data_IF_026775243066
#
_entry.id   IF_026775243066
#
_cell.length_a   1.000
_cell.length_b   1.000
_cell.length_c   1.000
_cell.angle_alpha   90.00
_cell.angle_beta   90.00
_cell.angle_gamma   90.00
#
_symmetry.space_group_name_H-M   'P 1'
#
loop_
_entity.id
_entity.type
_entity.pdbx_description
1 polymer ?
#
# COMPACT_ATOMS: atom_id res chain seq x y z
N UNK A 1 -23.39 -11.68 -5.01
CA UNK A 1 -22.62 -12.05 -6.76
C UNK A 1 -21.48 -11.46 -6.92
N UNK A 2 -20.36 -11.74 -7.52
CA UNK A 2 -19.23 -11.26 -7.71
C UNK A 2 -19.11 -9.67 -8.07
N UNK A 3 -18.34 -9.04 -8.11
CA UNK A 3 -18.10 -7.81 -8.82
C UNK A 3 -18.15 -7.40 -10.62
N UNK A 4 -18.61 -6.61 -11.38
CA UNK A 4 -18.82 -7.07 -12.88
C UNK A 4 -17.64 -5.64 -13.52
N UNK A 5 -17.48 -4.94 -12.19
CA UNK A 5 -16.52 -3.49 -12.83
C UNK A 5 -15.31 -3.58 -11.70
N UNK A 6 -14.52 -3.30 -12.07
CA UNK A 6 -13.34 -2.96 -10.95
C UNK A 6 -13.68 -1.40 -10.55
N UNK A 7 -12.90 -1.23 -9.33
CA UNK A 7 -13.22 -0.07 -8.95
C UNK A 7 -11.66 0.88 -9.00
N UNK A 8 -12.16 2.29 -8.80
CA UNK A 8 -10.83 3.54 -9.05
C UNK A 8 -9.90 2.89 -8.09
N UNK A 9 -8.79 3.15 -8.48
CA UNK A 9 -7.56 2.74 -7.35
C UNK A 9 -7.68 1.57 -6.49
N UNK A 10 -8.38 0.17 -6.97
CA UNK A 10 -8.83 -0.54 -5.90
C UNK A 10 -8.52 -2.24 -6.73
N UNK A 11 -7.31 -2.50 -6.21
CA UNK A 11 -6.78 -4.01 -6.85
C UNK A 11 -7.88 -5.20 -5.62
N UNK A 12 -8.44 -6.22 -6.64
CA UNK A 12 -8.88 -7.36 -6.00
C UNK A 12 -8.27 -8.68 -6.90
N UNK A 13 -8.01 -9.67 -6.12
CA UNK A 13 -8.77 -10.94 -6.93
C UNK A 13 -9.86 -11.47 -7.80
N UNK A 14 -9.18 -11.90 -8.91
CA UNK A 14 -10.45 -12.33 -9.68
C UNK A 14 -10.71 -13.66 -9.58
N UNK A 15 -12.32 -13.87 -9.68
CA UNK A 15 -12.40 -15.38 -9.75
C UNK A 15 -11.56 -15.92 -10.44
N UNK A 16 -11.16 -16.98 -10.72
CA UNK A 16 -10.95 -18.14 -11.84
C UNK A 16 -12.03 -18.24 -13.18
N UNK A 17 -11.59 -18.23 -13.82
CA UNK A 17 -12.50 -18.53 -15.32
C UNK A 17 -11.66 -17.60 -16.43
N UNK A 18 -12.43 -17.82 -17.85
CA UNK A 18 -11.93 -17.79 -19.10
C UNK A 18 -11.06 -16.28 -18.96
N UNK A 19 -10.30 -15.90 -19.26
CA UNK A 19 -9.11 -14.81 -19.38
C UNK A 19 -9.28 -13.86 -18.33
N UNK A 20 -9.35 -14.89 -16.98
CA UNK A 20 -9.38 -13.94 -15.95
C UNK A 20 -7.84 -13.62 -15.43
N UNK A 21 -6.81 -14.51 -15.66
CA UNK A 21 -5.32 -14.76 -15.95
C UNK A 21 -4.71 -13.03 -16.55
N UNK A 22 -5.60 -12.07 -17.82
CA UNK A 22 -5.38 -10.93 -18.56
C UNK A 22 -6.48 -9.96 -17.81
N UNK A 23 -7.35 -10.54 -17.23
CA UNK A 23 -8.19 -9.47 -16.49
C UNK A 23 -7.53 -8.80 -15.32
N UNK A 24 -6.52 -9.69 -14.06
CA UNK A 24 -6.49 -9.33 -12.98
C UNK A 24 -5.39 -8.19 -13.51
N UNK A 25 -4.85 -7.71 -13.97
CA UNK A 25 -3.48 -6.64 -14.04
C UNK A 25 -4.04 -5.44 -15.47
N UNK A 26 -5.07 -6.35 -16.54
CA UNK A 26 -4.88 -5.06 -17.70
C UNK A 26 -5.78 -3.97 -17.67
N UNK A 27 -6.65 -3.98 -16.45
CA UNK A 27 -7.44 -2.75 -16.25
C UNK A 27 -6.42 -1.95 -15.57
N UNK A 28 -5.55 -2.17 -14.38
CA UNK A 28 -4.87 -1.51 -13.73
C UNK A 28 -3.54 -0.43 -14.76
N UNK A 29 -3.56 -0.91 -15.90
CA UNK A 29 -2.81 -0.18 -17.07
C UNK A 29 -3.46 0.62 -17.76
N UNK A 30 -4.79 0.72 -17.40
CA UNK A 30 -6.09 1.88 -18.33
C UNK A 30 -5.59 3.18 -17.92
N UNK A 31 -5.23 3.95 -18.64
CA UNK A 31 -5.35 5.33 -18.75
C UNK A 31 -6.53 6.00 -17.88
N UNK A 32 -7.51 5.54 -17.25
CA UNK A 32 -8.84 6.17 -17.18
C UNK A 32 -8.78 5.08 -15.05
N UNK A 33 -8.20 3.99 -15.00
CA UNK A 33 -8.00 3.36 -13.62
C UNK A 33 -7.41 4.65 -12.62
N UNK A 34 -6.82 5.35 -13.01
CA UNK A 34 -5.56 5.66 -12.02
C UNK A 34 -4.93 7.03 -12.82
N UNK A 35 -5.00 8.39 -12.32
CA UNK A 35 -4.64 10.04 -12.93
C UNK A 35 -3.17 9.76 -12.67
N UNK A 36 -2.23 9.26 -13.79
CA UNK A 36 -0.55 8.91 -13.57
C UNK A 36 -0.28 8.06 -12.25
N UNK A 37 -0.45 6.73 -12.45
CA UNK A 37 0.18 6.01 -11.72
C UNK A 37 1.31 5.72 -11.05
N UNK A 38 2.39 5.55 -12.37
CA UNK A 38 3.60 5.60 -12.10
C UNK A 38 4.21 7.13 -11.26
N UNK A 39 3.66 8.12 -11.09
CA UNK A 39 4.04 9.35 -10.20
C UNK A 39 4.03 8.87 -8.45
N UNK A 40 3.11 7.68 -8.30
CA UNK A 40 2.94 6.97 -7.43
C UNK A 40 3.98 5.88 -6.68
N UNK A 41 4.00 5.24 -8.12
CA UNK A 41 4.83 3.89 -7.69
C UNK A 41 6.52 4.61 -7.58
N UNK A 42 6.72 5.70 -8.45
CA UNK A 42 7.95 6.21 -8.46
C UNK A 42 8.22 6.83 -7.05
N UNK A 43 7.50 7.19 -6.48
CA UNK A 43 7.33 8.51 -5.19
C UNK A 43 7.52 7.19 -4.02
N UNK A 44 6.82 5.87 -4.15
CA UNK A 44 8.10 4.48 -3.06
C UNK A 44 8.87 4.06 -3.52
N UNK A 45 9.54 4.04 -5.13
CA UNK A 45 10.76 3.23 -5.31
C UNK A 45 11.97 4.47 -4.87
N UNK A 46 11.80 5.40 -4.78
CA UNK A 46 12.35 6.41 -4.21
C UNK A 46 12.66 6.17 -2.94
N UNK A 47 11.23 6.03 -2.09
CA UNK A 47 11.75 6.24 -0.72
C UNK A 47 12.42 4.13 -0.35
N UNK A 48 11.85 3.72 -1.04
CA UNK A 48 12.86 2.33 -0.77
C UNK A 48 14.39 2.33 -1.20
N UNK A 49 14.68 3.06 -2.42
CA UNK A 49 16.32 3.28 -2.65
C UNK A 49 17.06 3.90 -1.35
N UNK A 50 16.32 5.21 -0.43
CA UNK A 50 16.53 5.79 0.34
C UNK A 50 17.14 4.79 2.06
N UNK A 51 15.77 3.86 1.59
CA UNK A 51 16.04 3.04 2.89
C UNK A 51 17.16 2.01 3.08
N UNK A 52 17.82 1.53 1.32
CA UNK A 52 18.90 1.00 0.97
C UNK A 52 19.67 1.10 1.71
N UNK A 53 20.13 2.56 1.01
CA UNK A 53 21.27 3.38 1.52
C UNK A 53 21.22 3.75 2.97
N UNK A 54 20.15 4.14 3.53
CA UNK A 54 20.16 3.57 4.87
C UNK A 54 20.81 2.24 5.81
N UNK A 55 20.44 0.90 4.82
CA UNK A 55 20.73 0.05 5.18
C UNK A 55 22.21 -0.41 5.01
N UNK A 56 22.79 0.27 4.49
CA UNK A 56 24.72 0.37 4.19
C UNK A 56 25.32 1.42 5.47
N UNK A 57 24.52 1.42 6.50
CA UNK A 57 25.28 2.35 7.30
C UNK A 57 24.56 1.67 8.41
N UNK A 58 23.20 0.82 8.48
CA UNK A 58 23.01 0.29 9.64
C UNK A 58 21.96 -0.92 9.21
N UNK A 59 22.80 -2.32 9.33
CA UNK A 59 21.75 -3.08 9.46
C UNK A 59 20.42 -3.68 9.73
N UNK A 60 19.73 -3.88 8.80
CA UNK A 60 17.86 -4.75 9.59
C UNK A 60 18.18 -5.70 10.32
N UNK A 61 18.42 -5.40 11.39
CA UNK A 61 18.48 -6.44 12.31
C UNK A 61 17.24 -5.95 13.85
N UNK A 62 17.17 -6.95 14.77
CA UNK A 62 16.58 -6.56 15.88
C UNK A 62 17.25 -5.56 16.41
N UNK A 63 18.46 -5.69 16.78
CA UNK A 63 19.21 -4.62 17.24
C UNK A 63 19.01 -2.81 17.22
N UNK A 64 18.76 -3.30 15.78
CA UNK A 64 18.98 -2.02 14.86
C UNK A 64 17.07 -1.04 15.08
N UNK A 65 16.65 -2.18 15.82
CA UNK A 65 14.92 -1.24 15.61
C UNK A 65 14.77 0.00 16.34
N UNK A 66 15.32 0.24 17.38
CA UNK A 66 15.43 1.40 18.03
C UNK A 66 16.26 2.49 17.47
N UNK A 67 16.97 2.23 16.81
CA UNK A 67 17.77 3.26 16.27
C UNK A 67 17.26 4.11 15.53
N UNK A 68 17.43 5.71 16.18
CA UNK A 68 16.57 7.11 15.60
C UNK A 68 17.81 7.86 14.76
N UNK A 69 17.60 8.38 14.04
CA UNK A 69 18.59 9.61 13.47
C UNK A 69 17.70 10.40 12.82
N UNK A 70 18.19 11.70 12.21
CA UNK A 70 17.15 13.31 11.82
C UNK A 70 17.37 12.20 10.21
N UNK A 71 17.86 11.42 9.55
CA UNK A 71 18.12 10.72 8.44
C UNK A 71 17.00 9.69 8.51
N UNK A 72 16.63 8.46 9.49
CA UNK A 72 14.95 7.79 9.95
C UNK A 72 14.10 8.93 9.78
N UNK A 73 14.26 10.05 11.03
CA UNK A 73 12.91 10.55 10.94
C UNK A 73 12.84 11.36 9.70
N UNK A 74 13.48 11.91 9.10
CA UNK A 74 13.43 12.51 7.51
C UNK A 74 12.92 11.98 6.54
N UNK A 75 13.28 10.61 6.28
CA UNK A 75 12.41 9.21 5.84
C UNK A 75 11.06 8.51 6.24
N UNK A 76 11.16 8.54 7.44
CA UNK A 76 9.78 8.71 8.06
C UNK A 76 9.04 9.38 7.66
N UNK A 77 9.39 10.62 7.63
CA UNK A 77 8.37 11.83 6.96
C UNK A 77 8.00 12.05 5.75
N UNK A 78 8.27 11.49 5.15
CA UNK A 78 8.29 11.93 3.48
C UNK A 78 7.93 10.46 2.97
N UNK A 79 7.84 9.41 4.13
CA UNK A 79 6.94 7.92 3.78
C UNK A 79 5.97 7.91 4.63
N UNK A 80 5.33 9.10 5.32
CA UNK A 80 4.14 8.99 5.95
C UNK A 80 2.92 10.17 5.02
N UNK A 81 3.75 11.34 4.29
CA UNK A 81 3.25 11.88 3.49
C UNK A 81 2.71 11.08 2.36
N UNK A 82 3.22 10.31 1.43
CA UNK A 82 3.11 9.25 0.66
C UNK A 82 1.62 8.92 1.01
N UNK A 83 1.93 7.95 2.06
CA UNK A 83 0.91 7.11 2.47
C UNK A 83 -0.44 7.91 2.83
N UNK A 84 -0.23 9.33 3.46
CA UNK A 84 -1.00 10.26 3.38
C UNK A 84 -1.92 10.41 1.88
N UNK A 85 -1.24 11.01 0.80
CA UNK A 85 -1.25 10.99 -0.28
C UNK A 85 -2.20 10.14 -0.92
N UNK A 86 -1.61 8.66 -1.01
CA UNK A 86 -2.20 7.54 -1.72
C UNK A 86 -4.08 7.48 -1.10
N UNK A 87 -3.61 7.65 0.25
CA UNK A 87 -5.06 7.43 1.02
C UNK A 87 -5.91 8.27 0.55
N UNK A 88 -5.76 9.59 0.27
CA UNK A 88 -6.31 10.66 -0.23
C UNK A 88 -6.88 10.34 -1.90
N UNK A 89 -6.07 10.35 -2.41
CA UNK A 89 -5.98 9.52 -4.05
C UNK A 89 -7.09 8.69 -3.78
N UNK A 90 -7.21 7.48 -3.00
CA UNK A 90 -8.11 6.25 -3.04
C UNK A 90 -9.66 6.80 -2.87
N UNK A 91 -9.08 7.84 -1.87
CA UNK A 91 -11.06 8.71 -1.35
C UNK A 91 -11.59 9.24 -2.27
N UNK A 92 -10.87 10.39 -3.06
CA UNK A 92 -11.09 10.94 -4.13
C UNK A 92 -11.56 10.66 -5.41
N UNK A 93 -11.08 9.13 -6.02
CA UNK A 93 -11.43 8.74 -7.02
C UNK A 93 -12.73 7.83 -6.96
N UNK A 94 -13.01 7.58 -5.77
CA UNK A 94 -13.87 6.90 -4.93
C UNK A 94 -15.44 7.86 -4.42
N UNK A 95 -16.40 7.66 -3.88
CA UNK A 95 -17.42 8.13 -3.16
C UNK A 95 -16.96 8.41 -1.87
N UNK A 96 -16.83 9.38 -1.23
CA UNK A 96 -16.39 10.59 0.03
C UNK A 96 -16.72 11.74 0.21
N UNK A 97 -17.49 11.84 1.00
CA UNK A 97 -17.69 13.15 1.84
C UNK A 97 -17.29 13.53 2.89
N UNK A 98 -15.78 14.44 2.77
CA UNK A 98 -14.86 14.28 3.99
C UNK A 98 -15.74 15.43 5.17
N UNK A 99 -15.56 14.88 6.76
CA UNK A 99 -16.23 15.68 6.94
C UNK A 99 -15.81 17.03 7.45
N UNK A 100 -16.25 18.18 7.78
CA UNK A 100 -15.54 19.48 7.65
C UNK A 100 -15.40 20.34 9.13
N UNK A 101 -13.39 20.46 8.99
CA UNK A 101 -13.55 21.07 10.35
C UNK A 101 -13.84 22.86 10.93
N UNK A 102 -13.71 23.12 11.64
CA UNK A 102 -14.13 24.65 12.05
C UNK A 102 -13.61 25.85 11.36
N UNK A 103 -12.51 25.56 10.54
CA UNK A 103 -11.70 26.34 9.36
C UNK A 103 -12.24 25.90 8.10
N UNK A 104 -13.41 25.25 7.39
CA UNK A 104 -14.02 24.79 6.58
C UNK A 104 -12.96 24.14 5.43
N UNK A 105 -12.37 23.21 6.49
CA UNK A 105 -11.25 22.34 6.05
C UNK A 105 -12.03 21.01 6.36
N UNK A 106 -11.23 19.85 5.07
CA UNK A 106 -11.80 18.61 4.88
C UNK A 106 -10.63 18.12 6.27
N UNK A 107 -11.80 17.25 6.86
CA UNK A 107 -10.74 16.09 8.07
C UNK A 107 -9.94 15.03 7.14
N UNK A 108 -9.06 15.26 7.20
CA UNK A 108 -8.19 13.41 6.63
C UNK A 108 -7.35 13.16 7.96
N UNK A 109 -7.19 12.12 8.49
CA UNK A 109 -6.98 11.71 9.65
C UNK A 109 -6.71 9.90 9.39
N UNK A 110 -6.18 9.18 10.16
CA UNK A 110 -6.11 7.84 10.79
C UNK A 110 -7.08 6.99 10.52
N UNK A 111 -8.11 7.74 11.44
CA UNK A 111 -9.37 7.21 11.61
C UNK A 111 -10.56 6.94 10.12
N UNK A 112 -10.21 8.26 9.50
CA UNK A 112 -10.63 8.12 8.00
C UNK A 112 -9.98 7.58 6.84
N UNK A 113 -9.21 7.47 7.18
CA UNK A 113 -7.89 6.30 6.13
C UNK A 113 -8.28 4.90 6.49
N UNK A 114 -8.60 4.49 7.83
CA UNK A 114 -8.64 3.14 8.27
C UNK A 114 -10.42 2.61 7.41
N UNK A 115 -10.94 3.59 7.10
CA UNK A 115 -12.06 3.40 5.64
C UNK A 115 -11.76 2.39 4.64
N UNK A 116 -10.69 2.73 4.13
CA UNK A 116 -9.98 2.22 2.95
C UNK A 116 -9.90 0.91 3.07
N UNK A 117 -9.44 0.35 4.46
CA UNK A 117 -9.81 -1.32 4.85
C UNK A 117 -10.32 -2.35 4.46
N UNK A 118 -11.83 -1.63 4.50
CA UNK A 118 -12.88 -1.96 4.29
C UNK A 118 -12.99 -2.56 2.30
N UNK A 119 -12.11 -1.57 1.79
CA UNK A 119 -11.94 -1.86 -0.04
C UNK A 119 -10.94 -2.87 -0.20
N UNK A 120 -9.74 -2.68 0.46
CA UNK A 120 -8.19 -2.73 -0.21
C UNK A 120 -7.75 -4.37 0.47
N UNK A 121 -8.20 -4.52 1.74
CA UNK A 121 -7.83 -5.29 3.09
C UNK A 121 -6.68 -5.27 3.20
N UNK A 122 -6.24 -3.90 3.79
CA UNK A 122 -4.85 -3.64 3.79
C UNK A 122 -4.19 -4.31 5.42
N UNK A 123 -5.26 -4.72 6.44
CA UNK A 123 -4.73 -5.28 7.41
C UNK A 123 -4.68 -6.29 7.21
N UNK A 124 -4.94 -7.68 5.93
CA UNK A 124 -4.64 -8.66 5.72
C UNK A 124 -3.80 -9.13 4.78
N UNK A 125 -2.70 -8.25 4.67
CA UNK A 125 -1.14 -7.96 3.96
C UNK A 125 -0.33 -8.06 4.72
N UNK A 126 0.83 -9.11 4.49
CA UNK A 126 2.03 -9.40 5.29
C UNK A 126 3.22 -8.99 4.53
N UNK A 127 4.12 -8.47 4.85
CA UNK A 127 5.09 -7.79 4.23
C UNK A 127 6.58 -9.20 4.79
N UNK A 128 7.65 -9.24 4.23
CA UNK A 128 8.69 -9.61 4.88
C UNK A 128 9.73 -8.89 3.78
N UNK A 129 10.87 -8.53 5.44
CA UNK A 129 12.66 -8.14 4.09
C UNK A 129 13.18 -8.91 4.35
N UNK A 130 13.51 -9.94 3.25
CA UNK A 130 14.09 -10.65 3.46
C UNK A 130 16.11 -10.59 3.85
N UNK A 131 16.42 -9.21 3.56
CA UNK A 131 17.98 -8.80 4.38
C UNK A 131 17.76 -8.46 6.08
N UNK A 132 16.90 -9.45 6.65
CA UNK A 132 16.61 -8.52 7.76
C UNK A 132 17.68 -9.99 8.29
N UNK A 133 18.73 -9.33 9.47
CA UNK A 133 20.00 -10.02 9.79
C UNK A 133 19.09 -10.43 10.96
N UNK A 134 18.49 -11.60 11.44
CA UNK A 134 17.70 -12.28 12.31
C UNK A 134 16.64 -13.09 12.41
N UNK A 135 15.89 -13.13 13.24
CA UNK A 135 14.51 -14.30 12.82
C UNK A 135 13.84 -13.64 11.75
N UNK A 136 12.95 -14.54 10.97
CA UNK A 136 12.25 -14.34 10.24
C UNK A 136 11.46 -13.29 10.83
N UNK A 137 11.52 -12.30 9.99
CA UNK A 137 10.47 -10.84 10.86
C UNK A 137 9.49 -10.51 9.24
N UNK A 138 7.97 -10.86 10.37
CA UNK A 138 7.19 -10.53 9.40
C UNK A 138 6.28 -9.90 10.03
N UNK A 139 6.09 -8.34 8.95
CA UNK A 139 5.40 -7.40 9.09
C UNK A 139 3.92 -7.58 8.54
N UNK A 140 2.77 -6.35 9.48
CA UNK A 140 1.62 -6.43 9.09
C UNK A 140 1.35 -4.83 9.66
N UNK A 141 2.09 -4.11 8.26
CA UNK A 141 1.89 -2.98 9.08
C UNK A 141 0.11 -2.43 8.99
N UNK A 142 -0.49 -2.56 9.17
CA UNK A 142 -2.05 -2.21 9.59
C UNK A 142 -2.99 -3.42 10.16
N UNK A 143 -2.43 -4.23 10.46
CA UNK A 143 -2.98 -5.08 11.67
C UNK A 143 -3.77 -4.62 12.66
N UNK A 144 -3.52 -3.54 13.52
CA UNK A 144 -3.93 -2.37 14.33
C UNK A 144 -5.31 -2.48 14.10
N UNK A 145 -6.06 -2.27 12.69
CA UNK A 145 -7.23 -1.61 12.13
C UNK A 145 -8.11 -3.08 12.83
N UNK A 146 -7.94 -4.51 12.58
CA UNK A 146 -8.37 -5.57 13.11
C UNK A 146 -8.79 -5.43 14.53
N UNK A 147 -7.69 -5.33 15.34
CA UNK A 147 -7.86 -5.45 16.59
C UNK A 147 -8.45 -3.77 17.35
N UNK A 148 -8.69 -3.03 16.60
CA UNK A 148 -9.36 -1.73 17.39
C UNK A 148 -8.21 -0.78 17.79
N UNK A 149 -7.09 -1.18 17.29
CA UNK A 149 -5.81 -0.30 18.15
C UNK A 149 -5.32 0.86 16.50
N UNK A 150 -5.10 1.70 17.09
CA UNK A 150 -3.90 2.32 16.52
C UNK A 150 -2.93 1.77 15.52
N UNK A 151 -2.16 2.55 14.80
CA UNK A 151 -0.98 2.50 13.50
C UNK A 151 0.17 2.91 14.68
N UNK A 152 1.24 1.39 14.93
CA UNK A 152 1.84 2.34 15.56
C UNK A 152 3.06 3.20 15.04
N UNK A 153 3.59 2.81 13.82
CA UNK A 153 4.69 3.77 13.17
C UNK A 153 3.87 5.38 12.82
N UNK A 154 2.51 5.07 12.99
CA UNK A 154 1.82 6.42 12.43
C UNK A 154 2.03 7.33 13.80
N UNK A 155 1.24 6.47 14.99
CA UNK A 155 1.75 7.39 16.24
C UNK A 155 2.83 7.96 16.00
N UNK A 156 4.33 7.05 16.33
CA UNK A 156 5.11 7.48 15.97
C UNK A 156 5.88 8.49 15.27
N UNK A 157 5.06 8.72 13.93
CA UNK A 157 5.35 9.93 13.15
C UNK A 157 4.64 11.42 13.87
N UNK A 158 3.40 10.93 14.42
CA UNK A 158 2.82 11.99 14.85
C UNK A 158 3.55 12.72 16.04
N UNK A 159 3.71 11.55 17.33
CA UNK A 159 4.54 12.23 17.97
C UNK A 159 5.36 12.86 17.46
N UNK A 160 6.73 12.42 16.73
CA UNK A 160 7.91 12.77 16.47
C UNK A 160 7.34 14.40 16.16
N UNK A 161 6.42 14.31 14.70
CA UNK A 161 5.81 15.60 14.02
C UNK A 161 5.89 16.50 15.00
N UNK A 162 5.21 16.41 16.44
CA UNK A 162 4.37 17.67 17.13
C UNK A 162 5.61 18.37 18.29
N UNK A 163 6.04 16.82 18.46
CA UNK A 163 6.92 16.93 20.04
C UNK A 163 8.69 16.64 18.92
N UNK A 164 9.31 17.03 18.42
CA UNK A 164 10.29 16.61 18.07
C UNK A 164 11.29 16.41 19.52
N UNK A 165 11.01 17.62 19.93
CA UNK A 165 12.35 17.41 21.25
C UNK A 165 12.57 15.96 21.84
N UNK A 166 11.27 15.64 22.64
CA UNK A 166 10.94 14.81 23.26
C UNK A 166 10.91 12.86 22.66
N UNK A 167 9.83 13.26 21.56
CA UNK A 167 9.60 12.06 20.46
C UNK A 167 10.47 12.02 19.50
N UNK A 168 11.46 12.61 19.47
CA UNK A 168 12.50 12.22 18.63
C UNK A 168 12.88 10.57 18.31
N UNK A 169 12.95 10.14 19.44
CA UNK A 169 13.44 8.41 19.47
C UNK A 169 12.17 7.88 19.38
N UNK A 170 11.07 7.99 18.75
CA UNK A 170 10.04 7.46 18.12
C UNK A 170 10.52 7.43 16.76
N UNK A 171 11.10 8.51 16.09
CA UNK A 171 11.06 7.87 14.74
C UNK A 171 11.93 7.26 14.40
N UNK A 172 12.29 5.97 14.70
CA UNK A 172 13.48 4.75 14.84
C UNK A 172 13.45 4.13 13.61
N UNK A 173 14.25 3.29 13.34
CA UNK A 173 14.27 2.21 12.57
C UNK A 173 13.19 1.10 11.98
N UNK A 174 12.68 0.63 13.34
CA UNK A 174 11.59 -0.26 13.51
C UNK A 174 10.02 0.68 12.86
N UNK A 175 9.94 1.53 13.36
CA UNK A 175 8.89 2.65 12.58
C UNK A 175 9.13 2.92 11.02
N UNK A 176 10.26 3.31 10.47
CA UNK A 176 10.52 3.53 9.29
C UNK A 176 10.25 2.36 8.98
N UNK A 177 10.80 1.13 8.52
CA UNK A 177 10.49 -0.05 8.33
C UNK A 177 9.34 -0.38 8.32
N UNK A 178 8.57 -0.56 8.97
CA UNK A 178 6.80 -0.67 9.23
C UNK A 178 5.88 0.62 8.43
N UNK A 179 6.67 1.76 8.57
CA UNK A 179 5.83 2.81 7.61
C UNK A 179 6.06 2.22 5.88
N UNK A 180 7.45 1.95 5.70
CA UNK A 180 7.27 1.72 4.22
C UNK A 180 6.87 0.83 3.77
N UNK A 181 6.67 -0.29 4.74
CA UNK A 181 5.89 -1.70 4.46
C UNK A 181 4.62 -0.99 4.27
N UNK A 182 4.01 -0.28 4.93
CA UNK A 182 2.59 0.45 5.03
C UNK A 182 2.29 0.96 3.89
N UNK A 183 3.75 1.90 3.12
CA UNK A 183 3.77 2.53 1.48
C UNK A 183 3.35 1.38 1.06
N UNK A 184 3.88 0.20 0.94
CA UNK A 184 4.39 -1.07 0.10
C UNK A 184 3.14 -1.74 -0.20
N UNK A 185 1.98 -1.75 1.10
CA UNK A 185 1.04 -2.52 1.08
C UNK A 185 -0.12 -1.48 0.46
N UNK A 186 -0.09 -0.36 0.39
CA UNK A 186 -1.12 0.36 -0.01
C UNK A 186 -0.41 0.36 -1.46
N UNK A 187 0.59 0.83 -2.31
CA UNK A 187 0.76 1.21 -3.47
C UNK A 187 0.25 -0.56 -3.95
N UNK A 188 0.77 -1.63 -3.51
CA UNK A 188 0.42 -2.81 -4.43
C UNK A 188 -1.22 -3.27 -3.80
N UNK A 189 -1.97 -2.49 -3.24
CA UNK A 189 -3.47 -2.87 -3.17
C UNK A 189 -4.04 -2.18 -4.11
N UNK A 190 -3.61 -0.91 -5.06
CA UNK A 190 -3.64 -0.48 -5.77
C UNK A 190 -3.39 -0.93 -7.15
N UNK A 191 -2.23 -0.91 -7.21
CA UNK A 191 -1.60 -1.35 -8.54
C UNK A 191 -0.82 -3.07 -8.62
N UNK A 192 -0.65 -3.65 -7.70
CA UNK A 192 -0.80 -5.16 -7.85
C UNK A 192 0.99 -5.28 -7.55
N UNK A 193 1.70 -5.31 -8.82
CA UNK A 193 3.00 -5.76 -9.44
C UNK A 193 3.23 -4.81 -10.29
N UNK A 194 2.68 -4.11 -10.74
CA UNK A 194 2.92 -3.34 -11.73
C UNK A 194 3.45 -1.80 -11.85
N UNK A 195 4.97 -1.81 -12.23
CA UNK A 195 5.71 -0.96 -11.63
C UNK A 195 6.16 0.69 -12.87
N UNK A 196 4.76 0.46 -13.93
CA UNK A 196 4.27 1.79 -14.85
C UNK A 196 5.52 2.28 -15.57
N UNK A 197 6.82 1.69 -15.53
CA UNK A 197 7.99 1.87 -15.83
C UNK A 197 8.01 2.03 -17.72
N UNK A 198 8.68 3.19 -18.47
CA UNK A 198 8.68 2.98 -19.87
C UNK A 198 9.42 2.16 -20.75
N UNK A 199 10.02 0.67 -19.86
CA UNK A 199 10.38 -0.17 -20.33
C UNK A 199 9.75 -1.46 -20.99
N UNK A 200 9.95 -2.14 -21.77
CA UNK A 200 8.92 -3.31 -22.37
C UNK A 200 8.53 -3.97 -20.59
N UNK A 201 7.38 -4.70 -20.84
CA UNK A 201 7.22 -6.19 -20.02
C UNK A 201 8.38 -7.36 -20.60
N UNK A 202 9.17 -7.26 -19.17
CA UNK A 202 10.34 -8.55 -19.04
C UNK A 202 9.51 -9.42 -18.49
N UNK A 203 9.58 -10.65 -19.69
CA UNK A 203 9.40 -12.21 -19.37
C UNK A 203 9.89 -12.67 -18.23
N UNK A 204 10.07 -12.85 -17.46
CA UNK A 204 10.51 -13.78 -16.06
C UNK A 204 10.49 -15.56 -16.53
N UNK A 205 11.32 -15.96 -16.71
CA UNK A 205 10.88 -17.55 -16.14
C UNK A 205 11.36 -18.10 -14.82
N UNK A 206 10.09 -18.69 -14.63
CA UNK A 206 10.13 -18.85 -13.23
C UNK A 206 11.10 -20.15 -12.77
N UNK A 207 11.37 -19.98 -11.40
CA UNK A 207 12.59 -20.77 -10.86
C UNK A 207 12.09 -20.89 -9.83
N UNK A 208 12.28 -21.87 -8.94
CA UNK A 208 12.78 -21.86 -7.66
C UNK A 208 12.48 -20.89 -6.75
N UNK A 209 11.60 -19.84 -6.38
CA UNK A 209 11.71 -19.22 -5.55
C UNK A 209 12.17 -19.25 -3.97
N UNK A 210 13.17 -18.54 -3.43
CA UNK A 210 13.80 -19.47 -2.26
C UNK A 210 12.49 -18.82 -0.88
N UNK A 211 11.96 -17.83 -1.57
CA UNK A 211 11.13 -17.11 -0.48
C UNK A 211 9.44 -17.53 -0.66
N UNK A 212 8.92 -17.86 0.11
CA UNK A 212 7.56 -18.09 0.33
C UNK A 212 6.36 -17.37 -0.32
N UNK A 213 6.98 -15.55 0.15
CA UNK A 213 5.93 -14.88 -1.02
C UNK A 213 6.50 -14.05 -1.74
N UNK A 214 5.72 -13.38 -2.50
CA UNK A 214 5.62 -13.13 -3.71
C UNK A 214 6.85 -11.88 -3.70
N UNK A 215 7.83 -11.53 -4.83
CA UNK A 215 8.61 -10.34 -4.81
C UNK A 215 7.31 -9.25 -5.34
N UNK A 216 7.51 -8.08 -4.23
CA UNK A 216 7.08 -7.27 -4.20
C UNK A 216 7.61 -6.10 -5.28
N UNK A 217 6.94 -4.82 -5.77
CA UNK A 217 7.47 -3.55 -6.37
C UNK A 217 8.98 -2.99 -5.77
N UNK A 218 9.90 -3.40 -6.58
CA UNK A 218 10.80 -2.87 -6.10
C UNK A 218 12.01 -3.84 -5.55
N UNK A 219 11.33 -5.30 -5.23
CA UNK A 219 12.51 -6.20 -4.98
C UNK A 219 12.92 -5.91 -3.45
N UNK A 220 12.77 -5.00 -2.92
CA UNK A 220 13.52 -5.21 -1.73
C UNK A 220 12.40 -5.96 -0.36
N UNK A 221 11.45 -6.23 -0.66
CA UNK A 221 10.67 -7.00 0.26
C UNK A 221 9.79 -7.67 -0.56
N UNK A 222 9.37 -8.55 0.16
CA UNK A 222 8.21 -9.90 -0.53
C UNK A 222 6.98 -9.60 -0.14
N UNK A 223 6.24 -9.70 -0.31
CA UNK A 223 4.69 -9.67 0.15
C UNK A 223 3.49 -10.38 -0.03
N UNK A 224 2.92 -10.78 0.72
CA UNK A 224 1.43 -11.91 0.68
C UNK A 224 0.20 -11.30 0.65
N UNK A 225 -0.50 -11.14 -0.67
CA UNK A 225 -1.57 -10.56 -0.79
C UNK A 225 -2.58 -11.58 0.26
N UNK A 226 -3.94 -10.12 0.43
CA UNK A 226 -4.80 -10.95 1.33
C UNK A 226 -5.88 -12.06 0.81
N UNK A 227 -5.84 -13.57 1.45
CA UNK A 227 -6.50 -14.69 0.78
C UNK A 227 -7.78 -14.51 1.57
N UNK A 228 -8.33 -13.90 2.35
CA UNK A 228 -9.68 -13.67 3.31
C UNK A 228 -10.60 -13.08 2.06
N UNK A 229 -10.77 -13.18 1.35
CA UNK A 229 -11.85 -12.92 -0.05
C UNK A 229 -13.07 -13.31 -0.08
N UNK A 230 -14.51 -13.03 0.49
CA UNK A 230 -15.40 -13.70 0.25
C UNK A 230 -15.70 -13.16 -1.74
N UNK A 231 -16.03 -14.77 -2.29
CA UNK A 231 -16.36 -14.27 -3.59
C UNK A 231 -16.89 -13.26 -4.15
N UNK A 232 -18.05 -12.68 -3.06
CA UNK A 232 -18.73 -11.35 -3.69
C UNK A 232 -18.19 -10.09 -3.62
N UNK A 233 -16.88 -10.25 -3.04
CA UNK A 233 -16.19 -9.25 -3.23
C UNK A 233 -15.19 -9.24 -4.24
N UNK A 234 -14.64 -10.05 -4.84
CA UNK A 234 -14.12 -10.54 -5.86
C UNK A 234 -14.03 -9.96 -7.27
N UNK A 235 -13.25 -9.78 -8.11
CA UNK A 235 -13.53 -9.73 -9.77
C UNK A 235 -14.09 -10.62 -10.82
N UNK A 236 -15.07 -10.68 -11.62
CA UNK A 236 -15.76 -11.58 -12.36
C UNK A 236 -16.02 -11.05 -13.57
N UNK A 237 -15.19 -9.82 -14.08
CA UNK A 237 -15.24 -9.29 -15.56
C UNK A 237 -14.56 -10.27 -16.46
N UNK A 238 -14.75 -9.56 -17.95
CA UNK A 238 -13.90 -9.70 -18.94
C UNK A 238 -13.10 -8.45 -19.75
N UNK A 239 -12.00 -8.07 -18.95
CA UNK A 239 -11.48 -6.50 -19.44
C UNK A 239 -11.24 -6.90 -20.94
N UNK A 240 -11.25 -7.68 -21.85
CA UNK A 240 -11.38 -7.37 -22.99
C UNK A 240 -12.59 -7.37 -23.82
N UNK A 241 -13.46 -7.79 -23.19
CA UNK A 241 -15.02 -6.81 -23.59
C UNK A 241 -15.39 -5.71 -22.93
N UNK A 242 -14.97 -5.44 -21.59
CA UNK A 242 -15.02 -4.50 -20.47
C UNK A 242 -13.82 -2.96 -20.82
N UNK A 243 -13.43 -3.38 -21.97
CA UNK A 243 -12.38 -2.12 -22.08
C UNK A 243 -13.35 -1.14 -22.92
N UNK A 244 -14.12 -1.56 -24.10
CA UNK A 244 -14.43 -0.92 -24.73
C UNK A 244 -15.66 0.11 -24.14
N UNK A 245 -16.03 -0.17 -23.37
CA UNK A 245 -17.25 0.58 -22.54
C UNK A 245 -17.33 1.97 -21.85
N UNK A 246 -17.35 2.93 -21.96
CA UNK A 246 -17.37 4.51 -21.38
C UNK A 246 -17.67 4.23 -19.99
N UNK A 247 -18.05 3.36 -19.71
CA UNK A 247 -18.68 3.48 -17.99
C UNK A 247 -18.09 1.95 -17.34
N UNK A 248 -16.59 1.50 -17.92
CA UNK A 248 -15.59 0.71 -17.35
C UNK A 248 -15.56 0.57 -16.07
N UNK A 249 -15.58 1.55 -14.93
CA UNK A 249 -15.21 1.50 -13.93
C UNK A 249 -16.15 2.04 -12.89
N UNK A 250 -16.31 1.53 -11.57
CA UNK A 250 -17.52 2.34 -10.93
C UNK A 250 -16.82 2.43 -9.83
N UNK A 251 -17.46 3.23 -8.49
CA UNK A 251 -16.78 3.50 -8.14
C UNK A 251 -17.36 3.21 -6.48
N UNK A 252 -16.16 2.75 -5.57
CA UNK A 252 -16.65 2.62 -4.33
C UNK A 252 -17.46 3.62 -3.03
N UNK A 253 -18.08 3.10 -2.32
CA UNK A 253 -18.77 4.20 -0.98
C UNK A 253 -18.31 4.34 0.23
N UNK A 254 -17.76 4.68 0.53
CA UNK A 254 -17.00 4.74 1.71
C UNK A 254 -17.73 5.84 2.61
N UNK A 255 -18.96 6.53 2.13
CA UNK A 255 -19.92 6.55 2.65
C UNK A 255 -20.80 6.17 3.67
N UNK A 256 -21.42 4.96 2.89
CA UNK A 256 -22.09 4.06 3.60
C UNK A 256 -21.27 3.04 5.03
N UNK A 257 -19.97 3.09 4.76
CA UNK A 257 -19.40 2.49 6.14
C UNK A 257 -19.38 3.39 7.44
N UNK A 258 -19.81 2.60 8.31
CA UNK A 258 -19.66 3.23 9.74
C UNK A 258 -18.45 4.37 9.84
#
# INVERSE_FOLDING_TARGET
>A
MPLDKPYYLTYRPMIDGPNAGYSRWAYIRDPYYARSPGHYVRAYLLIQKDLERLFEYVEPSPEAELTFSFRIHELLMRTCIEVEANFKAILDANIYTPAINRFQQPIYNMSVYKKVNASHHLSSYEVMLPLWNGPRKILKPFEGWNTGKGIDWYQAYNASKHDRLQEFKQANMGALISAVSGLLVLISSQFQDQDFSAGDDLISLGGMDYHDMSASTGSLFRIAYPNDWPDGQKYDFDWAKLRGDPDRFQRFNYDRLP
#
